data_IF_751430579673
#
_entry.id   IF_751430579673
#
_cell.length_a   1.000
_cell.length_b   1.000
_cell.length_c   1.000
_cell.angle_alpha   90.00
_cell.angle_beta   90.00
_cell.angle_gamma   90.00
#
_symmetry.space_group_name_H-M   'P 1'
#
loop_
_entity.id
_entity.type
_entity.pdbx_description
1 polymer ?
#
# COMPACT_ATOMS: atom_id res chain seq x y z
N UNK A 1 -24.95 -8.71 -16.38
CA UNK A 1 -23.55 -8.97 -16.09
C UNK A 1 -23.58 -10.60 -15.44
N UNK A 2 -24.52 -10.54 -14.34
CA UNK A 2 -24.85 -12.40 -13.80
C UNK A 2 -25.06 -13.05 -14.59
N UNK A 3 -26.35 -13.31 -15.80
CA UNK A 3 -26.28 -14.27 -16.45
C UNK A 3 -25.43 -14.07 -17.11
N UNK A 4 -24.54 -13.76 -17.74
CA UNK A 4 -23.04 -13.71 -18.35
C UNK A 4 -22.46 -14.54 -17.75
N UNK A 5 -21.85 -14.43 -16.38
CA UNK A 5 -21.13 -14.73 -15.67
C UNK A 5 -21.65 -16.19 -15.38
N UNK A 6 -22.72 -16.52 -14.99
CA UNK A 6 -23.37 -17.84 -14.96
C UNK A 6 -23.00 -18.22 -16.27
N UNK A 7 -23.79 -18.03 -17.35
CA UNK A 7 -23.66 -18.89 -18.48
C UNK A 7 -21.89 -19.44 -18.70
N UNK A 8 -20.98 -18.58 -18.68
CA UNK A 8 -19.68 -19.06 -18.54
C UNK A 8 -19.12 -19.42 -17.49
N UNK A 9 -19.54 -19.74 -16.48
CA UNK A 9 -19.15 -20.83 -15.25
C UNK A 9 -19.75 -21.78 -15.80
N UNK A 10 -21.25 -21.88 -15.72
CA UNK A 10 -21.99 -23.08 -16.56
C UNK A 10 -20.67 -24.06 -17.68
N UNK A 11 -19.85 -23.62 -18.48
CA UNK A 11 -19.22 -23.90 -19.33
C UNK A 11 -17.82 -24.58 -18.98
N UNK A 12 -17.96 -24.47 -17.60
CA UNK A 12 -16.56 -25.04 -17.00
C UNK A 12 -16.67 -26.22 -16.66
N UNK A 13 -15.54 -26.98 -16.50
CA UNK A 13 -15.25 -28.46 -16.20
C UNK A 13 -14.21 -28.74 -14.99
N UNK A 14 -15.03 -29.19 -13.94
CA UNK A 14 -14.41 -28.91 -13.00
C UNK A 14 -13.73 -31.00 -13.42
N UNK A 15 -12.32 -31.14 -12.58
CA UNK A 15 -11.85 -32.61 -12.40
C UNK A 15 -10.14 -32.62 -12.35
N UNK A 16 -9.36 -33.92 -12.71
CA UNK A 16 -7.85 -33.79 -12.24
C UNK A 16 -7.19 -34.33 -13.74
N UNK A 17 -8.15 -34.01 -14.93
CA UNK A 17 -7.38 -34.67 -15.85
C UNK A 17 -7.10 -33.40 -16.89
N UNK A 18 -6.77 -33.73 -18.17
CA UNK A 18 -6.25 -32.63 -18.88
C UNK A 18 -7.03 -31.43 -19.40
N UNK A 19 -8.20 -31.91 -19.77
CA UNK A 19 -9.39 -31.21 -19.95
C UNK A 19 -10.38 -30.71 -19.45
N UNK A 20 -9.90 -30.24 -18.01
CA UNK A 20 -10.58 -29.45 -17.00
C UNK A 20 -9.93 -28.22 -16.55
N UNK A 21 -10.94 -27.18 -16.66
CA UNK A 21 -10.23 -25.82 -16.23
C UNK A 21 -10.26 -25.78 -14.44
N UNK A 22 -11.25 -26.55 -13.49
CA UNK A 22 -10.93 -26.27 -12.95
C UNK A 22 -10.69 -27.19 -11.48
N UNK A 23 -9.57 -27.59 -10.95
CA UNK A 23 -9.32 -28.62 -10.15
C UNK A 23 -10.12 -28.83 -9.09
N UNK A 24 -10.08 -30.09 -8.19
CA UNK A 24 -10.61 -30.28 -6.51
C UNK A 24 -9.78 -29.28 -5.66
N UNK A 25 -10.86 -28.95 -4.89
CA UNK A 25 -10.20 -28.49 -3.41
C UNK A 25 -9.06 -29.09 -2.69
N UNK A 26 -7.73 -28.22 -2.31
CA UNK A 26 -7.05 -28.97 -1.96
C UNK A 26 -7.05 -29.81 -0.50
N UNK A 27 -7.92 -29.22 0.92
CA UNK A 27 -7.85 -29.92 1.85
C UNK A 27 -9.53 -29.54 2.33
N UNK A 28 -10.17 -30.40 3.01
CA UNK A 28 -11.65 -30.70 3.60
C UNK A 28 -11.50 -29.53 4.33
N UNK A 29 -10.96 -29.12 5.20
CA UNK A 29 -11.07 -27.73 5.83
C UNK A 29 -11.29 -26.30 5.07
N UNK A 30 -11.15 -26.70 3.85
CA UNK A 30 -11.05 -25.50 3.30
C UNK A 30 -12.40 -25.60 2.26
N UNK A 31 -12.91 -27.10 2.29
CA UNK A 31 -13.96 -26.94 1.48
C UNK A 31 -15.39 -26.43 2.61
N UNK A 32 -15.43 -27.17 3.82
CA UNK A 32 -16.54 -26.61 5.03
C UNK A 32 -16.16 -25.22 5.02
N UNK A 33 -15.22 -24.36 4.79
CA UNK A 33 -15.60 -22.55 4.90
C UNK A 33 -16.01 -22.30 4.03
N UNK A 34 -15.94 -22.92 2.66
CA UNK A 34 -16.51 -22.59 1.85
C UNK A 34 -18.14 -23.06 1.60
N UNK A 35 -18.58 -24.05 2.22
CA UNK A 35 -20.05 -24.73 2.61
C UNK A 35 -20.58 -23.41 3.54
N UNK A 36 -19.64 -23.32 4.57
CA UNK A 36 -20.22 -22.11 5.90
C UNK A 36 -20.41 -21.11 5.04
N UNK A 37 -19.34 -20.27 4.01
CA UNK A 37 -19.33 -18.78 3.95
C UNK A 37 -21.22 -19.01 2.85
N UNK A 38 -21.45 -19.61 1.70
CA UNK A 38 -22.27 -20.19 1.05
C UNK A 38 -23.50 -20.36 2.31
N UNK A 39 -23.55 -21.28 3.01
CA UNK A 39 -24.96 -21.47 3.71
C UNK A 39 -24.98 -19.82 4.65
N UNK A 40 -24.08 -19.27 5.18
CA UNK A 40 -24.39 -17.90 5.99
C UNK A 40 -24.71 -17.05 5.04
N UNK A 41 -24.52 -16.64 3.45
CA UNK A 41 -24.75 -15.89 2.77
C UNK A 41 -26.53 -16.25 2.16
N UNK A 42 -26.88 -17.15 2.23
CA UNK A 42 -28.44 -17.75 1.60
C UNK A 42 -28.88 -17.26 2.77
N UNK A 43 -28.53 -18.03 4.41
CA UNK A 43 -29.60 -18.19 5.31
C UNK A 43 -29.91 -16.05 5.49
N UNK A 44 -29.07 -15.42 5.27
CA UNK A 44 -29.57 -13.64 5.26
C UNK A 44 -29.89 -13.37 3.89
N UNK A 45 -30.35 -13.92 3.07
CA UNK A 45 -31.24 -13.60 1.92
C UNK A 45 -30.39 -13.48 0.60
N UNK A 46 -29.09 -13.78 0.60
CA UNK A 46 -28.66 -13.74 -0.92
C UNK A 46 -29.23 -14.94 -1.34
N UNK A 47 -29.02 -14.92 -2.78
CA UNK A 47 -29.65 -15.33 -3.92
C UNK A 47 -28.19 -16.00 -4.50
N UNK A 48 -27.79 -17.81 -4.61
CA UNK A 48 -26.76 -18.10 -5.09
C UNK A 48 -25.89 -17.24 -6.05
N UNK A 49 -26.93 -16.76 -6.82
CA UNK A 49 -26.75 -15.59 -7.98
C UNK A 49 -26.10 -14.31 -7.54
N UNK A 50 -26.55 -13.53 -6.35
CA UNK A 50 -26.59 -12.53 -6.30
C UNK A 50 -27.24 -12.01 -4.85
N UNK A 51 -26.84 -10.96 -4.65
CA UNK A 51 -27.44 -10.39 -3.46
C UNK A 51 -27.13 -10.16 -2.01
N UNK A 52 -25.49 -10.56 -2.32
CA UNK A 52 -24.94 -10.48 -0.54
C UNK A 52 -24.47 -8.95 -0.34
N UNK A 53 -24.31 -8.91 0.77
CA UNK A 53 -23.48 -7.39 1.61
C UNK A 53 -22.74 -7.71 2.37
N UNK A 54 -21.95 -6.33 2.69
CA UNK A 54 -20.98 -6.90 4.22
C UNK A 54 -21.12 -7.36 5.48
N UNK A 55 -22.19 -8.11 5.63
CA UNK A 55 -23.05 -8.66 6.87
C UNK A 55 -22.92 -9.60 6.71
N UNK A 56 -22.81 -10.72 5.87
CA UNK A 56 -21.88 -11.74 4.94
C UNK A 56 -20.53 -11.94 5.18
N UNK A 57 -20.63 -13.49 5.90
CA UNK A 57 -19.02 -13.97 5.78
C UNK A 57 -18.09 -13.68 4.53
N UNK A 58 -18.95 -14.26 3.80
CA UNK A 58 -18.36 -14.51 2.08
C UNK A 58 -18.06 -13.01 1.60
N UNK A 59 -18.32 -11.81 2.10
CA UNK A 59 -17.80 -10.78 1.69
C UNK A 59 -16.68 -10.29 2.72
N UNK A 60 -16.63 -10.31 4.14
CA UNK A 60 -15.73 -10.16 5.07
C UNK A 60 -14.35 -10.95 4.90
N UNK A 61 -14.63 -11.90 4.96
CA UNK A 61 -13.64 -13.57 5.43
C UNK A 61 -12.96 -14.08 3.62
N UNK A 62 -11.83 -14.56 4.26
CA UNK A 62 -11.12 -15.21 2.93
C UNK A 62 -11.69 -16.61 2.41
N UNK A 63 -12.49 -16.72 1.51
CA UNK A 63 -13.00 -17.58 0.99
C UNK A 63 -12.52 -18.96 0.70
N UNK A 64 -11.58 -18.70 -0.32
CA UNK A 64 -10.43 -19.27 -0.80
C UNK A 64 -10.79 -20.56 -1.42
N UNK A 65 -12.08 -20.07 -2.27
CA UNK A 65 -12.52 -21.16 -3.11
C UNK A 65 -13.38 -21.11 -4.14
N UNK A 66 -14.41 -21.67 -5.07
CA UNK A 66 -15.20 -20.72 -6.47
C UNK A 66 -16.01 -20.06 -5.87
N UNK A 67 -16.06 -19.30 -5.52
CA UNK A 67 -17.26 -18.49 -4.85
C UNK A 67 -16.89 -16.64 -5.25
N UNK A 68 -18.02 -16.55 -6.18
CA UNK A 68 -17.45 -15.06 -6.81
C UNK A 68 -18.96 -14.46 -6.23
N UNK A 69 -19.04 -13.21 -5.22
CA UNK A 69 -19.65 -12.49 -4.78
C UNK A 69 -20.17 -11.57 -5.39
N UNK A 70 -21.62 -11.04 -5.73
CA UNK A 70 -21.80 -10.19 -6.78
C UNK A 70 -22.80 -9.21 -5.40
N UNK A 71 -21.82 -7.46 -5.54
CA UNK A 71 -22.85 -6.91 -4.93
C UNK A 71 -23.05 -5.54 -5.59
N UNK A 72 -23.95 -4.85 -6.04
CA UNK A 72 -24.03 -4.09 -6.60
C UNK A 72 -23.64 -2.40 -5.61
N UNK A 73 -24.01 -1.33 -6.97
CA UNK A 73 -23.38 -0.07 -6.35
C UNK A 73 -23.88 0.88 -7.07
N UNK A 74 -24.47 1.86 -7.12
CA UNK A 74 -25.08 3.24 -8.06
C UNK A 74 -23.75 4.24 -8.07
N UNK A 75 -22.75 4.90 -6.92
CA UNK A 75 -21.90 5.44 -7.22
C UNK A 75 -20.61 5.08 -7.50
N UNK A 76 -19.82 5.98 -8.05
CA UNK A 76 -18.07 5.77 -7.67
C UNK A 76 -17.79 5.43 -6.28
N UNK A 77 -17.63 6.65 -5.92
CA UNK A 77 -17.67 6.97 -4.33
C UNK A 77 -17.85 5.43 -3.30
N UNK A 78 -19.60 4.98 -3.79
CA UNK A 78 -19.70 3.79 -2.87
C UNK A 78 -19.11 2.76 -3.42
N UNK A 79 -18.48 2.38 -4.77
CA UNK A 79 -17.68 1.44 -5.20
C UNK A 79 -16.47 1.34 -4.64
N UNK A 80 -15.28 2.41 -4.53
CA UNK A 80 -14.70 2.44 -3.64
C UNK A 80 -14.91 2.49 -2.14
N UNK A 81 -15.77 3.01 -1.65
CA UNK A 81 -16.06 2.28 0.18
C UNK A 81 -15.94 1.16 0.10
N UNK A 82 -16.88 0.59 -0.27
CA UNK A 82 -17.29 -0.55 -0.38
C UNK A 82 -16.31 -1.75 -0.92
N UNK A 83 -15.11 -1.35 -1.66
CA UNK A 83 -13.42 -1.95 -2.12
C UNK A 83 -12.54 -1.70 -0.99
N UNK A 84 -13.13 -0.48 -0.23
CA UNK A 84 -11.76 -0.43 0.87
C UNK A 84 -12.12 -0.89 2.11
N UNK A 85 -13.60 -1.52 2.31
CA UNK A 85 -14.05 -1.64 3.04
C UNK A 85 -14.05 -3.43 3.51
N UNK A 86 -12.49 -3.42 3.29
CA UNK A 86 -12.09 -4.74 3.56
C UNK A 86 -10.90 -4.77 4.85
N UNK A 87 -10.49 -5.96 5.83
CA UNK A 87 -8.84 -5.80 6.12
C UNK A 87 -8.13 -6.56 5.81
N UNK A 88 -8.75 -6.91 3.88
CA UNK A 88 -7.74 -7.33 2.91
C UNK A 88 -7.50 -5.98 2.12
N UNK A 89 -5.71 -6.35 1.16
CA UNK A 89 -5.37 -5.49 0.62
C UNK A 89 -4.69 -5.96 -0.54
N UNK A 90 -4.17 -6.90 -1.08
CA UNK A 90 -3.81 -7.62 -1.88
C UNK A 90 -3.44 -7.43 -3.18
N UNK A 91 -4.90 -7.41 -3.66
CA UNK A 91 -5.00 -6.78 -5.46
C UNK A 91 -6.11 -6.66 -5.26
N UNK A 92 -6.63 -5.08 -6.01
CA UNK A 92 -7.86 -5.14 -6.70
C UNK A 92 -8.03 -4.59 -8.47
N UNK A 93 -9.31 -4.96 -8.98
CA UNK A 93 -9.91 -4.72 -10.17
C UNK A 93 -10.83 -4.12 -10.93
N UNK A 94 -10.22 -2.53 -11.79
CA UNK A 94 -11.39 -1.91 -12.01
C UNK A 94 -11.64 -2.24 -13.69
N UNK A 95 -12.96 -2.51 -13.87
CA UNK A 95 -13.53 -2.39 -15.21
C UNK A 95 -14.19 -1.59 -15.99
N UNK A 96 -13.61 -0.59 -16.30
CA UNK A 96 -14.52 0.30 -17.30
C UNK A 96 -14.00 0.79 -19.03
N UNK A 97 -15.17 0.82 -20.09
CA UNK A 97 -14.39 2.05 -21.07
C UNK A 97 -13.73 2.59 -21.01
N UNK A 98 -13.73 3.54 -19.75
CA UNK A 98 -13.04 4.88 -19.64
C UNK A 98 -11.97 4.96 -18.86
N UNK A 99 -10.88 4.80 -19.06
CA UNK A 99 -9.44 4.53 -18.57
C UNK A 99 -8.91 5.21 -18.04
N UNK A 100 -9.82 6.68 -18.32
CA UNK A 100 -9.57 7.62 -16.97
C UNK A 100 -9.83 7.59 -15.46
N UNK A 101 -11.26 6.89 -15.81
CA UNK A 101 -12.47 6.58 -14.80
C UNK A 101 -11.53 5.32 -14.64
N UNK A 102 -11.21 4.45 -15.16
CA UNK A 102 -10.94 3.31 -14.30
C UNK A 102 -9.06 4.21 -13.71
N UNK A 103 -7.91 4.76 -13.84
CA UNK A 103 -7.44 5.16 -13.30
C UNK A 103 -7.53 6.53 -11.86
N UNK A 104 -8.54 7.01 -11.98
CA UNK A 104 -9.36 8.11 -11.02
C UNK A 104 -10.15 6.91 -9.74
N UNK A 105 -10.71 5.57 -10.12
CA UNK A 105 -11.33 4.62 -9.17
C UNK A 105 -9.76 4.25 -8.41
N UNK A 106 -8.72 3.35 -9.59
CA UNK A 106 -7.96 2.80 -8.96
C UNK A 106 -7.06 3.27 -7.17
N UNK A 107 -6.50 4.52 -8.03
CA UNK A 107 -5.72 5.84 -7.01
C UNK A 107 -6.35 5.21 -5.82
N UNK A 108 -7.57 4.90 -5.65
CA UNK A 108 -8.30 5.58 -4.59
C UNK A 108 -9.03 4.22 -3.73
N UNK A 109 -8.55 3.12 -4.59
CA UNK A 109 -8.45 1.76 -4.07
C UNK A 109 -7.35 1.12 -3.05
N UNK A 110 -7.30 0.81 -1.89
CA UNK A 110 -6.47 0.46 -0.65
C UNK A 110 -5.93 -0.77 -0.80
N UNK A 111 -5.10 -1.24 -1.93
CA UNK A 111 -4.52 -2.67 -2.40
C UNK A 111 -2.87 -2.18 -2.90
N UNK A 112 -2.28 -3.00 -2.87
CA UNK A 112 -1.11 -3.38 -3.36
C UNK A 112 -0.84 -3.30 -4.42
N UNK A 113 -1.55 -4.00 -5.42
CA UNK A 113 -1.79 -3.66 -6.75
C UNK A 113 -2.94 -3.38 -7.30
N UNK A 114 -3.70 -2.52 -7.75
CA UNK A 114 -4.81 -2.45 -8.65
C UNK A 114 -4.47 -2.41 -9.72
N UNK A 115 -5.42 -3.14 -10.40
CA UNK A 115 -5.61 -3.34 -12.50
C UNK A 115 -6.45 -2.58 -12.80
N UNK A 116 -6.67 -2.12 -14.33
CA UNK A 116 -7.61 -1.66 -14.85
C UNK A 116 -7.67 -2.68 -16.06
N UNK A 117 -9.40 -3.49 -16.44
CA UNK A 117 -9.34 -4.04 -17.52
C UNK A 117 -8.88 -5.31 -17.40
N UNK A 118 -8.15 -5.39 -16.46
CA UNK A 118 -7.20 -6.79 -15.98
C UNK A 118 -7.81 -7.41 -14.38
N UNK A 119 -6.99 -9.11 -14.58
CA UNK A 119 -7.10 -9.15 -13.33
C UNK A 119 -6.09 -10.71 -12.80
N UNK A 120 -5.67 -10.83 -11.94
CA UNK A 120 -4.80 -11.76 -11.42
C UNK A 120 -3.11 -12.09 -11.93
N UNK A 121 -2.84 -11.34 -13.18
CA UNK A 121 -1.73 -12.02 -13.98
C UNK A 121 -0.20 -11.26 -12.88
N UNK A 122 -0.74 -10.19 -12.24
CA UNK A 122 0.34 -8.96 -12.30
C UNK A 122 1.64 -9.99 -11.32
N UNK A 123 1.29 -11.12 -10.60
CA UNK A 123 1.84 -11.89 -9.97
C UNK A 123 2.96 -12.89 -10.67
N UNK A 124 2.55 -13.10 -12.09
CA UNK A 124 3.39 -13.67 -12.94
C UNK A 124 4.53 -12.85 -13.49
N UNK A 125 4.58 -11.51 -12.94
CA UNK A 125 5.14 -10.58 -13.81
C UNK A 125 6.51 -10.02 -12.75
N UNK A 126 7.43 -10.87 -13.11
CA UNK A 126 8.62 -10.38 -12.09
C UNK A 126 9.20 -9.09 -12.12
N UNK A 127 8.67 -8.19 -13.17
CA UNK A 127 9.47 -6.48 -12.33
C UNK A 127 8.35 -5.61 -12.36
N UNK A 128 7.21 -6.73 -12.01
CA UNK A 128 6.18 -5.19 -11.52
C UNK A 128 6.06 -5.60 -10.28
N UNK A 129 6.29 -4.57 -8.89
CA UNK A 129 6.18 -4.84 -7.30
C UNK A 129 4.84 -5.71 -6.80
N UNK A 130 5.15 -6.52 -6.08
CA UNK A 130 4.07 -7.36 -5.84
C UNK A 130 4.14 -7.24 -4.15
N UNK A 131 3.36 -7.62 -3.60
CA UNK A 131 2.63 -7.23 -2.03
C UNK A 131 1.61 -6.50 -2.13
N UNK A 132 0.33 -7.04 -0.29
CA UNK A 132 -0.31 -6.14 -0.22
C UNK A 132 -0.16 -5.28 0.72
N UNK A 133 -1.28 -4.57 1.22
CA UNK A 133 -1.52 -3.56 2.70
C UNK A 133 -2.39 -4.25 3.19
N UNK A 134 -2.60 -3.64 4.68
CA UNK A 134 -3.31 -3.79 5.67
C UNK A 134 -3.12 -5.43 6.08
N UNK A 135 -3.96 -6.22 6.72
CA UNK A 135 -3.52 -7.74 7.05
C UNK A 135 -3.08 -8.48 5.26
N UNK A 136 -2.86 -8.05 4.75
CA UNK A 136 -2.35 -9.07 3.50
C UNK A 136 -0.64 -8.56 3.31
N UNK A 137 -0.33 -8.06 4.18
CA UNK A 137 1.33 -8.51 4.54
C UNK A 137 2.08 -6.64 4.19
N UNK A 138 2.52 -6.99 4.56
CA UNK A 138 3.91 -5.73 4.46
C UNK A 138 5.08 -5.75 3.67
N UNK A 139 5.95 -4.91 2.58
CA UNK A 139 6.99 -4.78 2.01
C UNK A 139 6.56 -5.06 0.50
N UNK A 140 7.40 -5.13 -0.15
CA UNK A 140 7.68 -5.86 -1.33
C UNK A 140 8.16 -7.47 -1.78
N UNK A 141 7.79 -8.16 -2.65
CA UNK A 141 8.78 -8.76 -3.99
C UNK A 141 8.47 -8.11 -5.08
N UNK A 142 9.42 -9.37 -6.06
CA UNK A 142 9.60 -8.86 -7.32
C UNK A 142 9.95 -7.45 -7.73
N UNK A 143 10.50 -7.20 -8.95
CA UNK A 143 11.55 -5.86 -9.47
C UNK A 143 12.36 -4.96 -8.52
N UNK A 144 12.61 -4.08 -8.88
CA UNK A 144 13.54 -3.17 -7.96
C UNK A 144 13.21 -3.48 -6.22
N UNK A 145 12.17 -3.00 -6.19
CA UNK A 145 11.39 -2.68 -4.41
C UNK A 145 11.74 -4.16 -3.51
N UNK A 146 11.29 -4.96 -4.51
CA UNK A 146 11.78 -6.64 -3.63
C UNK A 146 13.03 -6.73 -3.59
N UNK A 147 13.92 -6.10 -4.70
CA UNK A 147 15.45 -6.11 -3.91
C UNK A 147 15.71 -6.18 -3.07
N UNK A 148 15.56 -4.70 -3.08
CA UNK A 148 15.51 -3.54 -1.90
C UNK A 148 15.52 -4.05 -0.14
N UNK A 149 14.05 -4.65 -0.65
CA UNK A 149 13.47 -5.45 1.02
C UNK A 149 14.65 -6.72 1.43
N UNK A 150 15.79 -6.84 0.37
CA UNK A 150 16.85 -7.95 0.68
C UNK A 150 18.10 -7.42 0.81
N UNK A 151 18.25 -6.17 1.08
CA UNK A 151 19.77 -5.56 1.06
C UNK A 151 19.53 -4.59 2.32
N UNK A 152 20.18 -4.70 3.18
CA UNK A 152 20.41 -3.57 4.20
C UNK A 152 20.96 -2.11 3.75
N UNK A 153 20.20 -1.11 4.00
CA UNK A 153 21.20 0.11 3.45
C UNK A 153 22.17 0.63 4.78
N UNK A 154 23.47 0.83 3.78
CA UNK A 154 24.70 1.74 4.66
C UNK A 154 24.73 3.00 4.44
N UNK A 155 24.62 3.57 5.94
CA UNK A 155 24.55 4.99 5.52
C UNK A 155 26.47 5.51 6.16
N UNK A 156 26.73 6.44 4.93
CA UNK A 156 28.33 6.80 5.50
C UNK A 156 27.96 8.40 5.89
N UNK A 157 27.91 8.88 6.99
CA UNK A 157 28.03 10.37 7.12
C UNK A 157 29.55 11.01 7.17
N UNK A 158 30.02 11.95 6.56
CA UNK A 158 31.37 12.46 6.76
C UNK A 158 31.18 14.20 6.34
N UNK A 159 31.54 14.05 7.63
CA UNK A 159 31.91 15.77 7.79
C UNK A 159 33.22 16.45 7.25
N UNK A 160 32.97 16.88 6.00
CA UNK A 160 33.87 17.43 5.42
C UNK A 160 34.52 18.77 5.95
N UNK A 161 33.67 19.37 7.08
CA UNK A 161 34.32 20.48 7.80
C UNK A 161 34.99 20.40 9.25
N UNK A 162 35.68 19.64 9.21
CA UNK A 162 36.10 18.76 10.84
C UNK A 162 37.03 19.79 11.38
N UNK A 163 37.35 21.31 10.87
CA UNK A 163 37.62 22.60 11.44
C UNK A 163 36.79 23.41 12.16
N UNK A 164 35.46 23.20 11.92
CA UNK A 164 34.42 24.03 12.02
C UNK A 164 33.79 23.21 13.25
N UNK A 165 33.57 24.06 14.25
CA UNK A 165 32.55 23.49 15.41
C UNK A 165 31.27 23.13 15.11
N UNK A 166 30.88 21.80 15.00
CA UNK A 166 28.92 21.69 14.87
C UNK A 166 28.36 22.56 16.03
N UNK A 167 27.64 23.37 15.78
CA UNK A 167 26.62 24.36 16.24
C UNK A 167 25.59 23.55 17.14
N UNK A 168 25.32 22.52 16.83
CA UNK A 168 24.57 21.67 17.76
C UNK A 168 25.44 21.21 18.92
N UNK A 169 26.75 21.16 18.80
CA UNK A 169 27.16 20.13 20.05
C UNK A 169 28.00 20.73 21.10
N UNK A 170 28.43 20.29 22.01
CA UNK A 170 29.42 20.80 23.26
C UNK A 170 29.86 22.07 23.13
N UNK A 171 29.86 23.09 24.44
CA UNK A 171 30.20 24.14 24.48
C UNK A 171 29.21 25.07 24.21
N UNK A 172 28.16 25.37 25.10
CA UNK A 172 26.95 25.87 25.34
C UNK A 172 27.63 27.37 25.79
N UNK A 173 27.71 28.88 25.61
CA UNK A 173 28.35 29.70 25.70
C UNK A 173 26.14 30.53 25.26
N UNK A 174 26.24 31.78 26.39
CA UNK A 174 25.17 32.44 26.25
C UNK A 174 24.93 32.86 24.48
N UNK A 175 26.58 32.95 24.05
CA UNK A 175 26.07 33.56 23.20
C UNK A 175 26.01 32.39 21.43
N UNK A 176 26.45 31.33 21.89
CA UNK A 176 25.98 30.35 20.77
C UNK A 176 24.35 29.83 21.09
N UNK A 177 23.71 30.06 22.31
CA UNK A 177 22.54 30.03 22.69
C UNK A 177 21.40 30.80 22.43
N UNK A 178 22.16 32.36 21.76
CA UNK A 178 21.27 33.15 21.47
C UNK A 178 21.12 32.82 20.10
N UNK A 179 22.51 32.84 19.33
CA UNK A 179 22.79 32.38 17.99
C UNK A 179 22.20 31.34 17.21
N UNK A 180 21.99 30.29 18.31
CA UNK A 180 20.87 29.02 17.91
C UNK A 180 19.50 29.43 18.05
N UNK A 181 18.59 29.98 19.16
CA UNK A 181 17.42 30.32 18.86
C UNK A 181 17.49 31.70 18.53
N UNK A 182 17.76 32.13 17.52
CA UNK A 182 18.25 33.32 16.46
C UNK A 182 18.23 32.47 15.36
N UNK A 183 18.39 31.48 14.88
CA UNK A 183 18.53 30.12 13.74
C UNK A 183 17.20 30.03 13.45
N UNK A 184 16.71 29.29 15.08
CA UNK A 184 16.02 28.48 14.57
C UNK A 184 14.13 28.91 14.77
N UNK A 185 14.46 30.36 15.42
CA UNK A 185 13.48 31.50 15.14
C UNK A 185 12.97 31.36 13.37
N UNK A 186 14.48 32.26 12.94
CA UNK A 186 14.77 32.60 11.18
C UNK A 186 13.65 31.07 10.76
N UNK A 187 14.36 30.18 11.08
CA UNK A 187 13.93 28.63 9.80
C UNK A 187 12.48 28.50 10.03
N UNK A 188 12.31 28.54 11.27
CA UNK A 188 10.76 28.16 11.24
C UNK A 188 9.44 29.73 11.08
N UNK A 189 9.93 30.80 10.97
CA UNK A 189 9.50 31.90 10.52
C UNK A 189 9.69 31.83 8.75
N UNK A 190 9.95 31.21 8.32
CA UNK A 190 10.35 31.17 6.01
C UNK A 190 10.89 32.09 5.93
N UNK A 191 11.83 32.90 6.31
CA UNK A 191 11.95 34.39 5.99
C UNK A 191 13.40 34.08 5.05
N UNK A 192 12.88 33.47 4.02
CA UNK A 192 14.06 32.80 2.71
C UNK A 192 14.98 33.85 2.21
N UNK A 193 14.78 35.51 1.94
CA UNK A 193 15.36 36.47 1.27
C UNK A 193 16.76 36.88 2.02
N UNK A 194 16.97 36.64 3.34
CA UNK A 194 18.18 37.23 4.05
C UNK A 194 19.91 35.89 4.31
N UNK A 195 19.75 35.07 3.24
CA UNK A 195 20.89 34.29 3.32
C UNK A 195 21.95 34.40 2.89
N UNK A 196 22.82 35.15 2.47
CA UNK A 196 24.38 35.31 2.11
C UNK A 196 25.47 35.80 3.06
N UNK A 197 25.01 36.44 3.98
CA UNK A 197 25.78 37.16 5.11
C UNK A 197 26.24 35.92 6.13
N UNK A 198 26.73 35.48 6.19
CA UNK A 198 27.84 34.74 6.97
C UNK A 198 27.19 35.83 8.13
N UNK A 199 26.65 35.76 9.37
CA UNK A 199 26.83 36.47 10.86
C UNK A 199 28.23 36.75 11.13
N UNK A 200 29.05 37.83 11.42
CA UNK A 200 29.93 38.10 12.20
C UNK A 200 29.98 37.21 13.45
N UNK A 201 29.17 37.01 14.21
CA UNK A 201 29.12 35.88 15.14
C UNK A 201 29.32 34.83 14.55
N UNK A 202 28.47 34.35 13.68
CA UNK A 202 28.47 32.80 13.15
C UNK A 202 30.21 32.67 12.70
N UNK A 203 30.38 33.51 11.41
CA UNK A 203 32.25 33.41 11.43
C UNK A 203 33.10 32.89 12.35
N UNK A 204 32.50 33.94 13.28
CA UNK A 204 33.56 34.24 14.85
C UNK A 204 33.71 32.52 15.44
N UNK A 205 32.36 31.68 15.40
CA UNK A 205 32.54 31.03 16.21
C UNK A 205 33.32 29.31 15.32
N UNK A 206 33.06 29.60 14.03
CA UNK A 206 33.37 28.90 13.08
C UNK A 206 35.17 28.96 12.94
N UNK A 207 35.50 29.75 13.41
CA UNK A 207 37.27 30.40 13.67
C UNK A 207 37.87 30.33 15.18
N UNK A 208 37.25 29.94 15.69
CA UNK A 208 37.08 29.71 17.43
C UNK A 208 38.15 28.50 17.73
N UNK A 209 39.38 28.67 17.90
CA UNK A 209 40.38 27.59 18.00
C UNK A 209 40.86 27.90 19.48
N UNK A 210 40.36 27.23 20.12
CA UNK A 210 40.68 27.17 21.58
C UNK A 210 42.29 27.00 21.45
N UNK A 211 43.26 27.63 22.34
CA UNK A 211 44.70 27.65 22.76
C UNK A 211 44.44 26.66 23.56
N UNK A 212 44.92 25.44 23.09
CA UNK A 212 45.23 24.14 23.75
C UNK A 212 46.15 24.27 25.47
N UNK A 213 45.16 24.02 26.32
CA UNK A 213 46.10 23.95 27.39
C UNK A 213 45.94 22.18 27.55
#
# INVERSE_FOLDING_TARGET
FTERVVAQTRALRQGTGENQEIGAMSSERQLRVVEEHVADAVSRGARVLAGVDHTMTVMREETFGPVLPLMNFETEEEAVRLANDSPFGLTASVWTRDIGRGRRVAARIEAGTVMVNEVLYTHGIAQTPWGGVKQSGMGRTHGRLGLLELVAPHHIHVNRLTRLHDAWWFGYTPEAARLFRSLARRFATGSAFQPMLISPQLLRRLLDKRRKS
#
